data_IF_828468587796
#
_entry.id   IF_828468587796
#
_cell.length_a   1.000
_cell.length_b   1.000
_cell.length_c   1.000
_cell.angle_alpha   90.00
_cell.angle_beta   90.00
_cell.angle_gamma   90.00
#
_symmetry.space_group_name_H-M   'P 1'
#
loop_
_entity.id
_entity.type
_entity.pdbx_description
1 polymer ?
#
# COMPACT_ATOMS: atom_id res chain seq x y z
N UNK A 1 4.37 -14.44 5.31
CA UNK A 1 4.42 -13.45 4.64
C UNK A 1 5.42 -12.14 5.99
N UNK A 2 5.83 -11.43 5.16
CA UNK A 2 6.46 -10.12 5.50
C UNK A 2 6.20 -9.38 4.84
N UNK A 3 5.19 -8.38 5.66
CA UNK A 3 4.15 -7.17 5.37
C UNK A 3 4.96 -5.83 6.07
N UNK A 4 5.32 -4.94 5.02
CA UNK A 4 5.41 -3.44 5.52
C UNK A 4 3.85 -2.61 4.68
N UNK A 5 3.95 -1.67 5.85
CA UNK A 5 3.19 -0.53 5.95
C UNK A 5 3.98 0.58 5.95
N UNK A 6 3.90 1.64 4.76
CA UNK A 6 4.62 2.81 4.51
C UNK A 6 3.50 3.93 4.81
N UNK A 7 4.07 4.71 6.02
CA UNK A 7 3.01 5.70 5.90
C UNK A 7 4.14 6.96 5.74
N UNK A 8 3.06 8.04 5.86
CA UNK A 8 3.74 9.57 5.44
C UNK A 8 3.07 10.38 6.59
N UNK A 9 3.66 11.04 7.33
CA UNK A 9 3.15 12.64 8.11
C UNK A 9 2.80 12.09 8.96
N UNK A 10 1.51 11.58 9.77
CA UNK A 10 0.96 11.28 10.62
C UNK A 10 0.72 9.75 10.95
N UNK A 11 -0.11 9.17 11.92
CA UNK A 11 -0.61 8.06 12.33
C UNK A 11 -1.40 7.81 11.86
N UNK A 12 -1.82 6.84 10.99
CA UNK A 12 -3.23 6.65 10.41
C UNK A 12 -4.18 5.40 11.01
N UNK A 13 -5.40 5.67 11.45
CA UNK A 13 -5.94 4.60 12.32
C UNK A 13 -5.95 3.45 11.36
N UNK A 14 -7.13 3.88 10.01
CA UNK A 14 -7.03 2.46 9.39
C UNK A 14 -5.76 1.58 9.24
N UNK A 15 -4.64 1.89 9.37
CA UNK A 15 -3.37 1.23 9.59
C UNK A 15 -3.04 0.80 10.41
N UNK A 16 -3.19 1.00 11.36
CA UNK A 16 -2.44 0.66 12.58
C UNK A 16 -4.05 -0.89 12.90
N UNK A 17 -4.85 -0.39 12.31
CA UNK A 17 -5.74 -1.53 12.35
C UNK A 17 -5.53 -2.63 11.61
N UNK A 18 -5.54 -2.44 10.26
CA UNK A 18 -5.07 -3.59 9.11
C UNK A 18 -3.67 -4.04 9.73
N UNK A 19 -2.41 -3.47 10.35
CA UNK A 19 -1.43 -3.78 10.91
C UNK A 19 -1.77 -4.83 12.31
N UNK A 20 -2.95 -5.04 12.98
CA UNK A 20 -3.47 -5.59 13.71
C UNK A 20 -3.64 -6.69 13.39
N UNK A 21 -4.55 -6.79 12.14
CA UNK A 21 -5.32 -7.89 11.41
C UNK A 21 -4.32 -8.71 11.08
N UNK A 22 -3.20 -8.03 10.18
CA UNK A 22 -2.34 -8.94 9.68
C UNK A 22 -0.62 -9.93 10.45
N UNK A 23 -1.35 -9.22 11.62
CA UNK A 23 -0.15 -9.65 12.68
C UNK A 23 -1.02 -10.78 13.34
N UNK A 24 -2.14 -10.85 13.81
CA UNK A 24 -3.57 -11.76 14.40
C UNK A 24 -3.35 -12.84 13.31
N UNK A 25 -3.06 -12.65 12.37
CA UNK A 25 -3.07 -13.69 10.99
C UNK A 25 -1.81 -14.54 11.02
N UNK A 26 -0.84 -13.82 11.92
CA UNK A 26 0.28 -14.57 11.72
C UNK A 26 1.68 -14.16 11.06
N UNK A 27 1.32 -13.18 10.41
CA UNK A 27 2.69 -12.47 9.55
C UNK A 27 3.51 -11.46 10.08
N UNK A 28 4.20 -11.33 10.02
CA UNK A 28 5.62 -10.28 10.27
C UNK A 28 5.17 -9.46 9.55
N UNK A 29 4.79 -8.01 10.62
CA UNK A 29 4.25 -6.48 10.37
C UNK A 29 5.22 -5.96 10.84
N UNK A 30 5.80 -4.89 9.98
CA UNK A 30 6.32 -3.52 10.13
C UNK A 30 5.90 -2.21 9.59
N UNK A 31 5.56 -1.17 10.39
CA UNK A 31 5.82 0.57 9.72
C UNK A 31 6.73 0.81 9.61
N UNK A 32 7.27 1.60 8.31
CA UNK A 32 7.73 2.37 7.68
C UNK A 32 6.96 3.73 7.57
N UNK A 33 7.73 4.81 8.46
CA UNK A 33 7.19 6.01 8.69
C UNK A 33 8.06 6.86 8.47
N UNK A 34 7.65 8.01 7.44
CA UNK A 34 8.37 8.99 6.85
C UNK A 34 7.80 10.27 7.49
N UNK A 35 8.52 10.87 8.25
CA UNK A 35 7.98 12.28 8.90
C UNK A 35 7.41 13.28 8.28
N UNK A 36 7.39 13.20 6.75
CA UNK A 36 7.79 14.39 5.92
C UNK A 36 7.62 15.61 6.22
N UNK A 37 8.70 15.49 7.42
CA UNK A 37 8.90 17.25 7.49
C UNK A 37 9.09 18.46 6.50
N UNK A 38 8.37 20.18 6.70
CA UNK A 38 8.52 20.45 5.63
C UNK A 38 7.75 20.38 4.19
N UNK A 39 6.99 19.39 4.11
CA UNK A 39 5.91 19.03 3.44
C UNK A 39 5.17 18.72 3.46
N UNK A 40 4.39 19.39 4.37
CA UNK A 40 2.76 19.42 4.54
C UNK A 40 2.76 20.48 4.05
N UNK A 41 1.83 20.37 2.96
CA UNK A 41 1.18 21.71 1.99
C UNK A 41 0.25 21.84 2.64
N UNK A 42 -0.29 21.53 4.39
CA UNK A 42 -1.57 22.31 4.45
C UNK A 42 -0.99 23.62 5.77
N UNK A 43 0.55 23.45 6.50
CA UNK A 43 0.84 24.29 7.02
C UNK A 43 2.15 24.79 6.93
N UNK A 44 2.99 23.96 6.32
CA UNK A 44 4.31 25.04 5.82
C UNK A 44 5.31 24.50 4.56
N UNK A 45 5.12 24.98 3.89
CA UNK A 45 6.14 24.49 2.37
C UNK A 45 7.15 25.41 2.40
N UNK A 46 8.27 24.75 3.02
CA UNK A 46 9.30 25.12 2.41
C UNK A 46 10.45 24.38 1.74
N UNK A 47 10.12 24.84 0.42
CA UNK A 47 10.42 23.43 -0.57
C UNK A 47 12.30 23.33 -0.55
N UNK A 48 13.12 24.53 -0.28
CA UNK A 48 14.33 23.99 0.05
C UNK A 48 14.77 22.87 1.29
N UNK A 49 13.83 23.20 1.97
CA UNK A 49 14.05 22.73 3.47
C UNK A 49 13.60 20.70 3.32
N UNK A 50 12.41 21.18 3.26
CA UNK A 50 12.14 19.56 2.35
C UNK A 50 12.70 18.61 1.46
N UNK A 51 13.06 19.07 0.28
CA UNK A 51 14.33 18.50 -0.02
C UNK A 51 15.89 18.64 0.49
N UNK A 52 16.17 19.33 1.98
CA UNK A 52 17.06 18.90 2.66
C UNK A 52 17.08 18.03 3.62
N UNK A 53 15.59 18.06 3.96
CA UNK A 53 15.26 16.63 5.28
C UNK A 53 14.78 15.77 4.78
N UNK A 54 14.13 15.42 3.26
CA UNK A 54 13.84 14.38 2.64
C UNK A 54 14.46 12.76 3.09
N UNK A 55 13.59 12.62 3.94
CA UNK A 55 13.56 11.00 5.02
C UNK A 55 12.84 10.20 4.09
N UNK A 56 12.12 10.30 2.66
CA UNK A 56 11.67 9.37 1.63
C UNK A 56 12.90 8.65 1.04
N UNK A 57 13.69 8.64 0.89
CA UNK A 57 15.25 7.91 0.57
C UNK A 57 15.76 7.13 1.61
N UNK A 58 15.73 7.29 2.90
CA UNK A 58 15.77 6.60 4.34
C UNK A 58 14.70 5.19 4.44
N UNK A 59 13.36 5.87 4.36
CA UNK A 59 12.55 4.72 4.15
C UNK A 59 12.25 3.60 2.68
N UNK A 60 12.88 3.96 2.11
CA UNK A 60 12.91 3.55 1.00
C UNK A 60 13.50 2.53 0.73
N UNK A 61 15.18 3.04 1.27
CA UNK A 61 16.13 1.93 1.93
C UNK A 61 16.30 1.09 3.37
N UNK A 62 15.55 1.18 4.26
CA UNK A 62 15.15 0.47 5.31
C UNK A 62 14.24 -0.48 5.21
N UNK A 63 12.95 -0.24 3.65
CA UNK A 63 12.29 -1.35 3.30
C UNK A 63 12.83 -2.31 2.71
N UNK A 64 13.33 -1.80 1.71
CA UNK A 64 14.73 -3.05 0.88
C UNK A 64 15.32 -3.71 1.80
N UNK A 65 15.67 -3.01 2.73
CA UNK A 65 16.72 -3.55 3.59
C UNK A 65 15.82 -5.06 4.39
N UNK A 66 14.41 -4.70 4.22
CA UNK A 66 13.51 -5.58 5.30
C UNK A 66 13.41 -6.87 4.19
N UNK A 67 13.59 -6.81 2.83
CA UNK A 67 13.33 -7.54 1.60
C UNK A 67 11.55 -7.75 2.34
N UNK A 68 10.50 -7.08 2.42
CA UNK A 68 9.29 -7.35 2.25
C UNK A 68 8.83 -8.15 0.81
N UNK A 69 7.72 -9.22 1.36
CA UNK A 69 6.58 -10.05 0.62
C UNK A 69 5.61 -8.94 -0.16
N UNK A 70 5.22 -8.27 0.91
CA UNK A 70 4.02 -7.34 0.59
C UNK A 70 3.93 -5.90 1.10
N UNK A 71 4.09 -5.14 0.11
CA UNK A 71 3.87 -3.88 0.69
C UNK A 71 2.51 -3.16 0.44
N UNK A 72 1.84 -2.65 1.82
CA UNK A 72 0.52 -2.57 1.74
C UNK A 72 0.44 -0.85 1.83
N UNK A 73 -0.18 -0.48 1.10
CA UNK A 73 -0.39 0.66 1.47
C UNK A 73 -2.10 1.61 1.74
N UNK A 74 -2.08 2.60 2.69
CA UNK A 74 -3.40 3.38 2.83
C UNK A 74 -3.23 4.36 2.38
N UNK A 75 -4.19 5.04 0.78
CA UNK A 75 -3.67 5.91 0.38
C UNK A 75 -5.27 7.03 0.46
N UNK A 76 -4.81 8.21 0.54
CA UNK A 76 -5.58 9.12 0.68
C UNK A 76 -5.38 10.01 -0.71
N UNK A 77 -6.07 11.28 -0.85
CA UNK A 77 -5.69 12.09 -2.15
C UNK A 77 -4.15 13.01 -1.96
N UNK A 78 -4.14 13.13 -0.65
CA UNK A 78 -2.52 13.78 -0.20
C UNK A 78 -1.60 13.33 -0.40
N UNK A 79 -2.00 11.77 0.08
CA UNK A 79 -0.20 10.82 0.09
C UNK A 79 -0.13 9.98 -1.03
N UNK A 80 -1.39 10.23 -2.47
CA UNK A 80 -1.21 9.34 -3.59
C UNK A 80 -0.10 9.30 -4.19
N UNK A 81 0.68 10.39 -4.50
CA UNK A 81 1.43 10.91 -5.48
C UNK A 81 2.95 10.36 -5.06
N UNK A 82 3.41 10.87 -3.29
CA UNK A 82 4.02 10.54 -2.72
C UNK A 82 3.97 8.75 -2.51
N UNK A 83 2.94 8.11 -2.68
CA UNK A 83 2.90 6.29 -2.38
C UNK A 83 3.50 5.88 -3.84
N UNK A 84 3.03 6.66 -4.67
CA UNK A 84 3.75 5.88 -6.49
C UNK A 84 4.73 6.49 -6.74
N UNK A 85 5.22 7.43 -6.49
CA UNK A 85 7.16 7.62 -5.73
C UNK A 85 7.40 6.52 -5.57
N UNK A 86 7.46 6.78 -4.21
CA UNK A 86 7.76 5.45 -3.22
C UNK A 86 8.28 4.09 -3.77
N UNK A 87 7.01 3.65 -4.45
CA UNK A 87 6.76 2.34 -4.94
C UNK A 87 7.95 1.98 -6.03
N UNK A 88 7.58 2.97 -6.86
CA UNK A 88 8.45 3.16 -8.50
C UNK A 88 10.10 2.99 -8.10
N UNK A 89 10.39 3.78 -7.06
CA UNK A 89 11.87 3.91 -6.52
C UNK A 89 12.17 2.43 -5.75
N UNK A 90 11.52 1.87 -4.52
CA UNK A 90 11.65 0.54 -4.84
C UNK A 90 11.42 -0.69 -5.84
N UNK A 91 10.37 -0.73 -7.03
CA UNK A 91 10.75 -1.94 -7.73
C UNK A 91 12.16 -1.26 -8.77
N UNK A 92 12.44 -0.38 -8.49
CA UNK A 92 13.98 -0.01 -9.36
C UNK A 92 14.91 -1.45 -8.78
N UNK A 93 15.04 -1.34 -7.35
CA UNK A 93 15.76 -1.79 -6.99
C UNK A 93 15.75 -2.75 -6.11
N UNK A 94 13.89 -3.47 -5.85
CA UNK A 94 13.95 -4.90 -5.43
C UNK A 94 12.70 -4.85 -5.83
N UNK A 95 12.46 -5.81 -6.83
CA UNK A 95 11.17 -6.44 -7.39
C UNK A 95 10.51 -7.36 -6.71
N UNK A 96 10.99 -8.04 -5.99
CA UNK A 96 10.32 -9.89 -5.45
C UNK A 96 9.53 -8.99 -4.18
N UNK A 97 8.38 -8.26 -4.53
CA UNK A 97 7.32 -7.88 -3.87
C UNK A 97 6.29 -7.86 -4.28
N UNK A 98 4.67 -8.14 -3.63
CA UNK A 98 3.99 -7.03 -4.45
C UNK A 98 3.01 -5.98 -3.71
N UNK A 99 2.15 -5.07 -4.72
CA UNK A 99 1.80 -3.97 -3.55
C UNK A 99 0.38 -4.42 -3.90
N UNK A 100 -0.24 -3.97 -2.13
CA UNK A 100 -1.56 -3.70 -1.68
C UNK A 100 -1.94 -2.32 -1.90
N UNK A 101 -3.10 -1.66 -2.66
CA UNK A 101 -3.63 -0.41 -2.67
C UNK A 101 -4.63 -0.20 -1.88
N UNK A 102 -5.24 0.14 -0.92
CA UNK A 102 -6.55 0.21 -0.61
C UNK A 102 -6.76 2.07 0.71
N UNK A 103 -7.51 2.23 0.90
CA UNK A 103 -8.26 3.76 1.76
C UNK A 103 -8.96 4.40 0.61
N UNK A 104 -9.12 5.47 1.41
CA UNK A 104 -10.30 6.04 0.71
C UNK A 104 -10.37 6.66 -0.88
N UNK A 105 -8.81 7.45 -1.62
CA UNK A 105 -8.58 7.37 -2.84
C UNK A 105 -8.73 6.27 -3.56
N UNK A 106 -8.05 4.88 -3.54
CA UNK A 106 -8.14 3.81 -4.10
C UNK A 106 -9.64 3.56 -4.41
N UNK A 107 -10.53 3.48 -3.39
CA UNK A 107 -12.00 3.03 -3.37
C UNK A 107 -12.99 4.32 -3.98
N UNK A 108 -12.75 5.40 -3.99
CA UNK A 108 -13.14 6.44 -4.80
C UNK A 108 -12.66 6.57 -6.68
N UNK A 109 -11.86 5.82 -6.59
CA UNK A 109 -10.71 5.56 -8.45
C UNK A 109 -10.50 4.71 -8.54
N UNK A 110 -11.11 3.30 -8.38
CA UNK A 110 -10.35 1.81 -8.81
C UNK A 110 -9.87 2.01 -10.23
N UNK A 111 -10.83 2.32 -10.82
CA UNK A 111 -10.19 1.91 -12.37
C UNK A 111 -9.02 2.55 -12.77
N UNK A 112 -8.50 4.28 -12.33
CA UNK A 112 -7.76 4.77 -12.40
C UNK A 112 -6.71 4.68 -11.52
N UNK A 113 -6.57 4.18 -10.43
CA UNK A 113 -5.45 3.41 -9.72
C UNK A 113 -5.09 2.40 -10.10
N UNK A 114 -5.69 1.35 -10.24
CA UNK A 114 -5.65 -0.02 -10.30
C UNK A 114 -4.60 0.05 -12.25
N UNK A 115 -4.74 0.93 -12.92
CA UNK A 115 -4.19 0.91 -13.87
C UNK A 115 -2.19 1.77 -14.12
N UNK A 116 -2.13 2.14 -13.03
CA UNK A 116 -0.41 2.54 -12.63
C UNK A 116 0.48 1.18 -12.36
N UNK A 117 1.75 1.60 -12.77
CA UNK A 117 2.49 0.36 -12.69
C UNK A 117 2.69 0.01 -11.53
N UNK A 118 2.89 1.39 -10.75
CA UNK A 118 3.05 0.50 -9.50
C UNK A 118 1.92 -0.34 -8.48
N UNK A 119 0.74 -0.49 -8.84
CA UNK A 119 -0.36 -1.29 -8.23
C UNK A 119 -0.42 -2.48 -9.11
N UNK A 120 -0.27 -3.40 -7.93
CA UNK A 120 -0.29 -5.14 -8.35
C UNK A 120 -2.18 -5.48 -7.86
N UNK A 121 -1.86 -5.21 -6.83
CA UNK A 121 -3.52 -5.37 -6.10
C UNK A 121 -3.71 -4.02 -5.43
N UNK A 122 -5.47 -3.79 -5.85
CA UNK A 122 -5.86 -3.13 -4.76
C UNK A 122 -7.34 -3.49 -4.18
N UNK A 123 -7.71 -3.11 -2.90
CA UNK A 123 -8.50 -3.23 -2.44
C UNK A 123 -9.68 -2.63 -2.29
N UNK A 124 -11.24 -2.33 -2.72
CA UNK A 124 -12.07 -1.69 -2.47
C UNK A 124 -12.67 -0.97 -1.12
N UNK A 125 -13.04 -0.44 -0.74
CA UNK A 125 -13.83 -0.42 0.64
C UNK A 125 -13.16 -1.37 1.66
N UNK A 126 -13.65 -1.75 2.51
CA UNK A 126 -13.31 -2.51 3.73
C UNK A 126 -12.46 -3.42 3.33
N UNK A 127 -11.21 -3.43 4.48
CA UNK A 127 -9.98 -4.15 3.98
C UNK A 127 -9.50 -5.97 4.77
N UNK A 128 -10.34 -5.87 5.70
CA UNK A 128 -9.89 -7.08 6.09
C UNK A 128 -10.08 -8.33 5.59
N UNK A 129 -10.79 -8.63 5.22
CA UNK A 129 -11.32 -9.72 4.54
C UNK A 129 -10.87 -9.98 3.51
N UNK A 130 -11.26 -8.95 2.58
CA UNK A 130 -9.68 -9.24 1.36
C UNK A 130 -8.60 -9.08 1.65
N UNK A 131 -7.80 -8.75 2.57
CA UNK A 131 -6.22 -9.00 2.60
C UNK A 131 -6.22 -10.00 3.12
N UNK A 132 -6.89 -10.40 4.49
CA UNK A 132 -6.76 -11.78 4.66
C UNK A 132 -7.19 -12.87 3.62
N UNK A 133 -7.72 -13.20 2.74
CA UNK A 133 -8.15 -14.28 1.69
C UNK A 133 -6.46 -14.04 0.80
N UNK A 134 -6.48 -12.66 0.23
CA UNK A 134 -5.70 -12.29 -0.51
C UNK A 134 -4.07 -13.22 -0.35
N UNK A 135 -3.36 -12.37 1.66
CA UNK A 135 -2.44 -13.33 1.82
C UNK A 135 -2.36 -15.02 1.99
N UNK A 136 -3.77 -15.33 2.29
CA UNK A 136 -3.83 -16.73 2.10
C UNK A 136 -3.48 -17.28 0.93
N UNK A 137 -4.02 -16.56 0.00
CA UNK A 137 -3.91 -16.96 -1.93
C UNK A 137 -2.58 -16.66 -2.05
N UNK A 138 -1.98 -15.87 -1.33
CA UNK A 138 -0.39 -15.72 -2.13
C UNK A 138 0.91 -16.12 -1.53
N UNK A 139 0.44 -16.77 0.18
CA UNK A 139 1.28 -17.22 0.94
C UNK A 139 1.09 -18.97 0.19
N UNK A 140 0.15 -19.41 -0.13
CA UNK A 140 -0.20 -21.42 -0.24
C UNK A 140 0.01 -21.17 -1.80
N UNK A 141 -0.02 -20.12 -2.97
CA UNK A 141 0.00 -20.57 -4.41
C UNK A 141 -1.13 -20.54 -4.68
N UNK A 142 -2.69 -19.52 -4.35
CA UNK A 142 -3.88 -20.63 -4.63
C UNK A 142 -4.15 -19.01 -5.94
N UNK A 143 -5.39 -19.07 -6.14
CA UNK A 143 -6.24 -18.54 -6.85
C UNK A 143 -6.33 -17.09 -5.79
N UNK A 144 -6.49 -16.24 -6.19
CA UNK A 144 -6.84 -14.80 -6.23
C UNK A 144 -8.26 -13.80 -6.31
N UNK A 145 -8.66 -14.97 -7.46
CA UNK A 145 -9.96 -13.97 -8.88
C UNK A 145 -10.94 -13.78 -7.68
N UNK A 146 -11.12 -14.92 -6.55
CA UNK A 146 -12.59 -14.60 -5.91
C UNK A 146 -12.36 -14.07 -4.63
N UNK A 147 -11.46 -13.47 -4.28
CA UNK A 147 -11.11 -12.04 -3.22
C UNK A 147 -12.05 -11.70 -3.66
N UNK A 148 -13.37 -11.12 -2.67
CA UNK A 148 -14.25 -10.05 -2.28
C UNK A 148 -13.41 -8.95 -2.86
N UNK A 149 -14.24 -7.85 -3.23
CA UNK A 149 -13.49 -6.36 -3.72
C UNK A 149 -12.13 -6.06 -4.06
N UNK A 150 -11.78 -7.71 -4.17
CA UNK A 150 -10.08 -6.96 -5.09
C UNK A 150 -10.19 -6.90 -6.59
N UNK A 151 -9.64 -5.93 -6.71
CA UNK A 151 -9.14 -5.59 -8.37
C UNK A 151 -7.54 -6.09 -8.71
N UNK A 152 -7.55 -6.55 -9.55
CA UNK A 152 -6.11 -6.82 -9.88
C UNK A 152 -5.73 -6.90 -11.47
N UNK A 153 -4.95 -7.30 -11.65
CA UNK A 153 -4.42 -6.96 -13.66
C UNK A 153 -3.84 -8.48 -13.41
N UNK A 154 -4.02 -9.52 -14.94
CA UNK A 154 -4.01 -10.49 -14.96
C UNK A 154 -3.95 -10.25 -16.74
N UNK A 155 -2.50 -10.81 -17.08
CA UNK A 155 -2.69 -10.90 -18.63
C UNK A 155 -2.87 -9.58 -19.64
N UNK A 156 -2.51 -8.54 -19.07
CA UNK A 156 -2.83 -7.46 -19.78
C UNK A 156 -4.37 -6.61 -19.18
N UNK A 157 -4.60 -7.16 -18.64
CA UNK A 157 -6.46 -7.48 -18.25
C UNK A 157 -6.86 -6.32 -17.38
N UNK A 158 -7.35 -5.39 -16.55
CA UNK A 158 -7.82 -5.17 -15.24
C UNK A 158 -9.35 -6.05 -14.96
N UNK A 159 -9.28 -6.75 -13.98
CA UNK A 159 -10.33 -7.22 -12.94
C UNK A 159 -10.68 -6.50 -11.91
N UNK A 160 -12.02 -6.00 -12.37
CA UNK A 160 -12.57 -5.28 -10.94
C UNK A 160 -13.01 -6.08 -10.01
N UNK A 161 -13.30 -5.54 -8.70
CA UNK A 161 -13.55 -6.37 -7.42
C UNK A 161 -15.03 -6.46 -7.53
N UNK A 162 -14.88 -8.18 -7.35
CA UNK A 162 -16.71 -8.51 -7.34
C UNK A 162 -17.24 -7.63 -5.79
N UNK A 163 -17.87 -7.12 -5.49
CA UNK A 163 -18.44 -6.45 -4.60
C UNK A 163 -20.02 -7.39 -3.72
N UNK A 164 -18.92 -7.41 -2.73
CA UNK A 164 -19.71 -7.85 -1.57
C UNK A 164 -19.88 -7.32 -0.26
N UNK A 165 -21.25 -6.91 0.08
CA UNK A 165 -21.56 -6.22 1.04
C UNK A 165 -21.30 -7.22 1.94
N UNK A 166 -20.60 -6.96 3.15
CA UNK A 166 -20.66 -7.67 4.34
C UNK A 166 -21.99 -7.16 4.88
N UNK A 167 -23.20 -8.26 4.97
CA UNK A 167 -24.57 -7.80 6.09
C UNK A 167 -23.87 -8.05 7.21
#
# INVERSE_FOLDING_TARGET
>A
MKIIFPVMGAENISVSYMVTVCKTLGHSVKVAFDRALFDDKQYFSITFLAKLFDQKQKVIEKIIKEKPDVIALSVFADNYQWSLDLVRRIKIKHKNFVTVWGGIHPTSVPEEVIKRDEVDFLIEGDGELPMEKLLHALENGKKYEDVPNLWFKKDGTVHPGKHTFLN
#
